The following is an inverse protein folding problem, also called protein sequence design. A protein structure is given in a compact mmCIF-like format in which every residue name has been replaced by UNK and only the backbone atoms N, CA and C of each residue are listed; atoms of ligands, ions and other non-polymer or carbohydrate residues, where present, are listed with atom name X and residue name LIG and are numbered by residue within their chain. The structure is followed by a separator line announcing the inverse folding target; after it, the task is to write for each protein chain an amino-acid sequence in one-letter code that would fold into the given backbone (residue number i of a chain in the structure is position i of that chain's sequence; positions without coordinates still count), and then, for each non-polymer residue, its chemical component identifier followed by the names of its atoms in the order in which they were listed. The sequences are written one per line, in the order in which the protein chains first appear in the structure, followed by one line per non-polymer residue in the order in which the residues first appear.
data_IF_098115760858
#
_entry.id   IF_098115760858
#
_cell.length_a   1.000
_cell.length_b   1.000
_cell.length_c   1.000
_cell.angle_alpha   90.00
_cell.angle_beta   90.00
_cell.angle_gamma   90.00
#
_symmetry.space_group_name_H-M   'P 1'
#
loop_
_entity.id
_entity.type
_entity.pdbx_description
1 polymer ?
#
# COMPACT_ATOMS: atom_id res chain seq x y z
N UNK A 1 8.79 0.91 21.09
CA UNK A 1 8.21 1.93 22.23
C UNK A 1 6.94 1.71 21.86
N UNK A 2 5.40 1.32 22.99
CA UNK A 2 4.00 1.81 22.59
C UNK A 2 4.16 3.16 22.48
N UNK A 3 3.12 3.30 21.31
CA UNK A 3 1.91 4.81 21.31
C UNK A 3 0.98 4.67 21.72
N UNK A 4 0.71 5.23 22.87
CA UNK A 4 -0.82 5.67 23.28
C UNK A 4 -2.20 5.53 21.85
N UNK A 5 -2.13 6.31 20.94
CA UNK A 5 -2.91 6.68 20.30
C UNK A 5 -2.54 6.38 18.61
N UNK A 6 -1.65 4.54 19.13
CA UNK A 6 -1.09 4.02 17.74
C UNK A 6 -1.70 2.66 17.85
N UNK A 7 -2.24 2.26 16.89
CA UNK A 7 -2.49 0.57 17.05
C UNK A 7 -2.07 -0.01 15.58
N UNK A 8 -1.13 -0.98 15.75
CA UNK A 8 -0.26 -1.76 14.82
C UNK A 8 -1.37 -3.05 14.08
N UNK A 9 -1.67 -3.08 13.05
CA UNK A 9 -2.53 -4.47 12.24
C UNK A 9 -1.57 -4.85 11.86
N UNK A 10 -0.90 -6.32 11.85
CA UNK A 10 0.11 -7.00 11.58
C UNK A 10 -0.93 -8.27 10.43
N UNK A 11 -0.62 -8.11 8.86
CA UNK A 11 -1.09 -9.22 7.97
C UNK A 11 0.53 -10.06 7.48
N UNK A 12 0.27 -11.14 7.87
CA UNK A 12 1.07 -12.11 7.62
C UNK A 12 0.67 -13.15 6.36
N UNK A 13 1.34 -13.11 5.36
CA UNK A 13 0.97 -14.03 4.46
C UNK A 13 1.24 -15.69 5.25
N UNK A 14 -0.05 -16.39 4.38
CA UNK A 14 -0.28 -18.01 4.90
C UNK A 14 0.78 -18.87 4.43
N UNK A 15 1.87 -18.27 3.58
CA UNK A 15 2.56 -19.11 3.36
C UNK A 15 3.98 -18.87 4.39
N UNK A 16 3.88 -18.01 4.88
CA UNK A 16 5.19 -17.75 6.23
C UNK A 16 4.42 -18.59 7.06
N UNK A 17 5.77 -19.17 8.09
CA UNK A 17 5.14 -19.49 9.50
C UNK A 17 5.28 -18.03 10.26
N UNK A 18 3.74 -18.25 11.26
CA UNK A 18 3.63 -16.93 12.00
C UNK A 18 4.81 -17.24 13.59
N UNK A 19 4.73 -18.09 13.77
CA UNK A 19 5.60 -18.24 15.00
C UNK A 19 6.34 -17.69 15.34
N UNK A 20 7.68 -16.95 14.26
CA UNK A 20 8.54 -15.81 14.97
C UNK A 20 7.90 -14.37 15.48
N UNK A 21 6.81 -14.57 14.66
CA UNK A 21 5.92 -12.99 15.15
C UNK A 21 5.60 -12.40 15.62
N UNK A 22 4.54 -13.48 16.71
CA UNK A 22 4.15 -14.00 17.94
C UNK A 22 4.56 -12.90 19.44
N UNK A 23 5.61 -12.66 19.26
CA UNK A 23 6.59 -11.87 20.18
C UNK A 23 6.26 -10.62 19.97
N UNK A 24 5.09 -10.47 19.23
CA UNK A 24 4.44 -8.61 19.60
C UNK A 24 3.11 -8.83 19.86
N UNK A 25 2.56 -9.79 20.27
CA UNK A 25 1.18 -10.39 21.04
C UNK A 25 1.64 -9.58 22.37
N UNK A 26 3.12 -8.78 22.74
CA UNK A 26 3.34 -8.57 24.15
C UNK A 26 2.88 -7.59 24.11
N UNK A 27 2.64 -6.79 23.36
CA UNK A 27 2.36 -5.37 22.88
C UNK A 27 1.01 -4.79 23.04
N UNK A 28 0.32 -4.50 23.93
CA UNK A 28 -1.06 -4.03 23.78
C UNK A 28 -2.06 -3.54 22.51
N UNK A 29 -1.38 -2.68 22.07
CA UNK A 29 -1.61 -2.06 20.54
C UNK A 29 -0.90 -2.66 19.25
N UNK A 30 -0.93 -3.90 19.45
CA UNK A 30 -0.39 -4.71 18.29
C UNK A 30 -1.42 -6.12 18.13
N UNK A 31 -2.17 -6.25 17.09
CA UNK A 31 -2.94 -6.97 16.55
C UNK A 31 -2.76 -7.38 15.21
N UNK A 32 -2.88 -8.99 15.62
CA UNK A 32 -2.63 -9.64 14.03
C UNK A 32 -4.22 -9.76 13.42
N UNK A 33 -3.85 -9.88 12.18
CA UNK A 33 -5.11 -9.97 11.01
C UNK A 33 -5.35 -11.45 11.38
N UNK A 34 -6.58 -11.84 11.82
CA UNK A 34 -6.85 -13.57 11.49
C UNK A 34 -7.12 -14.29 10.47
N UNK A 35 -7.55 -13.37 9.76
CA UNK A 35 -7.75 -14.14 8.35
C UNK A 35 -7.07 -13.84 7.27
N UNK A 36 -5.91 -14.96 7.18
CA UNK A 36 -4.38 -14.68 6.32
C UNK A 36 -4.78 -15.59 5.22
N UNK A 37 -4.33 -15.16 3.99
CA UNK A 37 -4.49 -15.69 2.71
C UNK A 37 -2.96 -15.95 1.70
N UNK A 38 -2.89 -17.38 1.12
CA UNK A 38 -1.87 -16.79 -0.01
C UNK A 38 -1.53 -15.40 -0.54
N UNK A 39 -0.48 -14.68 -0.81
CA UNK A 39 -0.46 -13.87 -1.05
C UNK A 39 0.69 -13.67 -2.09
N UNK A 40 0.20 -12.87 -3.41
CA UNK A 40 1.51 -13.04 -4.51
C UNK A 40 1.69 -11.69 -5.14
N UNK A 41 2.80 -11.59 -5.78
CA UNK A 41 3.23 -10.47 -6.20
C UNK A 41 2.62 -10.02 -7.81
N UNK A 42 2.21 -8.99 -7.71
CA UNK A 42 1.61 -8.29 -8.70
C UNK A 42 0.38 -8.93 -9.33
N UNK A 43 -0.38 -9.66 -8.45
CA UNK A 43 -1.57 -10.07 -9.00
C UNK A 43 -2.59 -9.77 -7.82
N UNK A 44 -3.90 -9.56 -7.80
CA UNK A 44 -5.06 -9.63 -6.98
C UNK A 44 -5.20 -9.87 -5.31
N UNK A 45 -4.28 -10.68 -4.79
CA UNK A 45 -4.47 -11.48 -3.74
C UNK A 45 -3.91 -10.26 -3.07
N UNK A 46 -2.69 -9.45 -3.09
CA UNK A 46 -2.11 -8.31 -2.70
C UNK A 46 -3.27 -7.29 -2.26
N UNK A 47 -4.30 -6.68 -2.72
CA UNK A 47 -5.83 -5.86 -2.75
C UNK A 47 -6.67 -6.88 -2.00
N UNK A 48 -6.46 -8.17 -2.21
CA UNK A 48 -7.99 -9.08 -0.96
C UNK A 48 -6.74 -9.19 0.10
N UNK A 49 -5.45 -8.89 0.15
CA UNK A 49 -5.36 -9.00 1.61
C UNK A 49 -5.71 -7.99 2.53
N UNK A 50 -5.12 -6.37 1.57
CA UNK A 50 -5.40 -5.51 2.01
C UNK A 50 -6.83 -5.10 2.63
N UNK A 51 -7.85 -5.75 1.59
CA UNK A 51 -9.58 -5.31 2.08
C UNK A 51 -9.78 -6.54 3.38
N UNK A 52 -8.71 -7.42 3.64
CA UNK A 52 -9.54 -8.04 4.63
C UNK A 52 -8.91 -7.47 6.07
N UNK A 53 -7.65 -6.72 5.83
CA UNK A 53 -6.74 -5.96 6.49
C UNK A 53 -7.89 -4.76 7.16
N UNK A 54 -8.69 -3.72 6.20
CA UNK A 54 -9.41 -3.20 6.68
C UNK A 54 -10.95 -3.12 7.13
N UNK A 55 -11.65 -4.57 6.58
CA UNK A 55 -12.84 -5.58 7.33
C UNK A 55 -12.01 -5.37 8.59
N UNK A 56 -11.12 -6.09 9.13
CA UNK A 56 -10.86 -6.56 10.19
C UNK A 56 -10.40 -5.50 11.05
N UNK A 57 -9.82 -4.41 10.56
CA UNK A 57 -10.18 -3.04 11.63
C UNK A 57 -10.91 -2.62 11.58
N UNK A 58 -12.11 -2.12 10.87
CA UNK A 58 -13.34 -1.48 10.95
C UNK A 58 -14.35 -2.27 12.08
N UNK A 59 -14.15 -3.88 11.83
CA UNK A 59 -14.93 -4.92 13.27
C UNK A 59 -14.07 -4.68 14.16
N UNK A 60 -12.97 -3.95 14.66
CA UNK A 60 -12.19 -4.02 15.91
C UNK A 60 -12.96 -3.38 16.76
N UNK A 61 -14.07 -2.35 16.88
CA UNK A 61 -14.94 -1.79 17.51
C UNK A 61 -14.30 -0.36 18.19
N UNK A 62 -12.74 -0.20 17.26
CA UNK A 62 -12.09 1.08 18.00
C UNK A 62 -12.19 2.28 16.92
N UNK A 63 -12.08 3.39 17.15
CA UNK A 63 -12.39 4.38 16.50
C UNK A 63 -11.40 5.46 16.40
N UNK A 64 -10.10 5.16 14.98
CA UNK A 64 -9.47 5.54 13.99
C UNK A 64 -9.82 6.63 13.26
N UNK A 65 -8.81 7.61 13.19
CA UNK A 65 -8.83 9.25 12.13
C UNK A 65 -8.44 8.62 10.78
N UNK A 66 -7.00 7.65 10.86
CA UNK A 66 -6.37 7.55 9.66
C UNK A 66 -5.68 6.17 9.95
N UNK A 67 -5.89 5.40 8.28
CA UNK A 67 -5.41 4.48 8.22
C UNK A 67 -3.95 4.80 7.40
N UNK A 68 -2.47 4.35 7.78
CA UNK A 68 -1.51 4.44 7.29
C UNK A 68 -1.11 2.76 6.50
N UNK A 69 -1.01 2.73 5.80
CA UNK A 69 -0.60 1.24 4.91
C UNK A 69 1.17 1.16 4.54
N UNK A 70 1.81 0.40 5.15
CA UNK A 70 3.43 0.55 5.14
C UNK A 70 3.72 -1.29 5.13
N UNK A 71 4.89 -1.15 4.90
CA UNK A 71 5.25 -2.93 4.78
C UNK A 71 6.40 -3.51 5.40
N UNK A 72 7.03 -4.59 5.94
CA UNK A 72 8.12 -5.09 7.00
C UNK A 72 9.02 -4.62 6.10
N UNK A 73 9.40 -3.99 5.15
CA UNK A 73 10.76 -3.39 4.66
C UNK A 73 10.82 -1.97 4.68
N UNK A 74 9.48 -1.20 5.14
CA UNK A 74 9.29 0.75 5.49
C UNK A 74 9.64 0.28 7.06
N UNK A 75 10.38 1.87 7.15
CA UNK A 75 11.17 2.48 8.20
C UNK A 75 10.50 4.22 8.01
N UNK A 76 9.82 4.14 9.56
CA UNK A 76 9.68 5.75 10.08
C UNK A 76 10.72 6.42 10.19
N UNK A 77 11.09 7.57 9.69
CA UNK A 77 11.53 9.29 9.49
C UNK A 77 11.56 10.07 10.36
N UNK A 78 10.56 9.85 11.46
CA UNK A 78 10.20 10.66 12.09
C UNK A 78 9.56 10.00 13.58
N UNK A 79 8.82 10.51 14.91
CA UNK A 79 8.28 10.14 15.81
C UNK A 79 6.91 9.94 15.45
N UNK A 80 6.45 9.04 16.45
CA UNK A 80 4.73 9.16 16.17
C UNK A 80 4.59 10.13 16.09
N UNK A 81 4.21 10.83 16.98
CA UNK A 81 3.55 12.53 17.82
C UNK A 81 3.93 13.17 16.98
N UNK A 82 5.42 13.11 16.07
CA UNK A 82 5.02 14.59 14.68
C UNK A 82 4.20 14.19 13.53
N UNK A 83 3.94 12.80 13.68
CA UNK A 83 3.49 12.48 12.19
C UNK A 83 1.82 12.22 12.66
N UNK A 84 1.28 11.99 13.75
CA UNK A 84 0.34 12.63 14.43
C UNK A 84 -0.13 13.68 14.38
N UNK A 85 0.92 14.69 14.67
CA UNK A 85 0.43 16.35 14.71
C UNK A 85 0.36 16.86 13.27
N UNK A 86 1.12 16.28 12.47
CA UNK A 86 0.63 16.38 11.15
C UNK A 86 -0.62 16.25 10.53
N UNK A 87 -0.94 14.85 11.17
CA UNK A 87 -2.45 14.63 10.15
C UNK A 87 -3.70 15.06 10.69
N UNK A 88 -3.23 15.23 12.41
CA UNK A 88 -4.08 16.18 13.28
C UNK A 88 -4.77 17.65 12.51
N UNK A 89 -3.51 18.55 11.58
CA UNK A 89 -3.46 19.55 10.40
C UNK A 89 -4.09 19.28 9.54
N UNK A 90 -3.97 17.97 8.86
CA UNK A 90 -4.45 17.84 7.19
C UNK A 90 -5.97 16.81 7.60
N UNK A 91 -6.87 16.82 8.41
CA UNK A 91 -7.64 15.71 8.99
C UNK A 91 -8.58 14.94 8.09
N UNK A 92 -8.67 16.02 6.92
CA UNK A 92 -9.75 15.21 5.82
C UNK A 92 -8.43 14.98 4.52
N UNK A 93 -7.48 15.02 4.38
CA UNK A 93 -6.94 14.90 3.49
C UNK A 93 -6.19 13.27 3.52
N UNK A 94 -6.33 12.49 1.83
CA UNK A 94 -5.64 11.49 1.78
C UNK A 94 -4.47 11.41 0.83
N UNK A 95 -3.64 10.83 1.49
CA UNK A 95 -2.18 10.74 0.82
C UNK A 95 -1.92 9.53 0.49
N UNK A 96 -2.01 9.90 -1.13
CA UNK A 96 -1.65 8.71 -1.90
C UNK A 96 -1.10 9.28 -3.18
N UNK A 97 0.21 8.82 -3.82
CA UNK A 97 0.64 8.94 -5.03
C UNK A 97 -0.09 7.94 -6.30
N UNK A 98 -0.59 8.80 -7.31
CA UNK A 98 -1.50 9.09 -8.55
C UNK A 98 -1.21 9.43 -9.52
N UNK A 99 -1.11 8.76 -10.59
CA UNK A 99 -1.38 9.33 -11.88
C UNK A 99 -2.47 8.98 -12.64
N UNK A 100 -3.16 9.65 -13.90
CA UNK A 100 -4.00 8.92 -14.75
C UNK A 100 -2.75 8.34 -15.71
N UNK A 101 -3.65 6.94 -16.11
CA UNK A 101 -2.71 6.07 -16.71
C UNK A 101 -2.76 6.05 -17.79
N UNK A 102 -3.58 6.95 -18.53
CA UNK A 102 -3.76 7.35 -20.12
C UNK A 102 -3.15 8.26 -20.60
N UNK A 103 -2.70 8.98 -19.36
CA UNK A 103 -2.29 10.24 -19.79
C UNK A 103 -0.79 10.65 -19.56
N UNK A 104 -0.61 10.20 -18.06
CA UNK A 104 1.02 10.69 -17.46
C UNK A 104 1.62 8.89 -16.95
N UNK A 105 0.92 7.53 -16.99
CA UNK A 105 1.57 6.75 -16.63
C UNK A 105 1.31 5.61 -17.68
N UNK A 106 1.60 6.09 -18.55
CA UNK A 106 1.10 5.23 -20.29
C UNK A 106 2.29 3.37 -20.45
N UNK A 107 2.83 3.35 -19.59
CA UNK A 107 4.03 2.30 -19.57
C UNK A 107 2.96 1.48 -18.53
N UNK A 108 2.08 1.62 -18.07
CA UNK A 108 0.69 0.81 -17.09
C UNK A 108 -0.46 0.26 -18.20
N UNK A 109 -0.78 1.27 -19.00
CA UNK A 109 -2.02 0.58 -20.14
C UNK A 109 -2.08 -1.02 -20.37
N UNK A 110 -0.70 -1.36 -20.60
CA UNK A 110 -0.97 -3.00 -20.62
C UNK A 110 -1.53 -3.73 -19.52
N UNK A 111 -1.45 -3.16 -18.18
CA UNK A 111 -1.75 -3.60 -16.94
C UNK A 111 -3.17 -3.91 -16.48
N UNK A 112 -3.61 -2.59 -17.16
CA UNK A 112 -5.24 -2.66 -17.52
C UNK A 112 -6.25 -3.00 -18.93
N UNK A 113 -5.59 -3.51 -19.96
CA UNK A 113 -6.03 -3.30 -21.28
C UNK A 113 -5.65 -5.07 -21.81
N UNK A 114 -4.71 -5.51 -21.31
CA UNK A 114 -4.38 -6.55 -21.39
C UNK A 114 -5.61 -7.91 -20.31
N UNK A 115 -5.54 -8.91 -20.46
CA UNK A 115 -5.73 -9.52 -19.51
C UNK A 115 -4.69 -10.71 -18.76
N UNK A 116 -4.64 -10.59 -17.33
CA UNK A 116 -3.71 -10.78 -17.19
C UNK A 116 -4.64 -11.86 -15.43
N UNK A 117 -3.88 -13.36 -16.00
CA UNK A 117 -4.54 -14.81 -15.17
C UNK A 117 -3.92 -15.15 -13.87
N UNK A 118 -3.10 -14.22 -13.33
CA UNK A 118 -2.02 -14.65 -12.44
C UNK A 118 -2.74 -14.88 -10.72
N UNK A 119 -3.88 -14.44 -10.80
CA UNK A 119 -4.20 -14.68 -9.45
C UNK A 119 -5.35 -16.02 -9.53
N UNK A 120 -5.79 -16.50 -10.72
CA UNK A 120 -6.64 -17.46 -11.29
C UNK A 120 -5.84 -19.23 -10.80
N UNK A 121 -4.66 -18.96 -10.63
CA UNK A 121 -3.76 -20.10 -10.30
C UNK A 121 -4.24 -21.53 -11.41
N UNK A 122 -4.15 -20.78 -12.80
CA UNK A 122 -4.87 -22.30 -13.83
C UNK A 122 -3.54 -22.79 -14.32
N UNK A 123 -3.54 -24.34 -14.35
CA UNK A 123 -2.03 -25.10 -15.12
C UNK A 123 -2.02 -24.46 -16.48
N UNK A 124 -1.52 -23.89 -17.11
CA UNK A 124 -1.33 -23.47 -18.59
C UNK A 124 -1.56 -21.92 -18.62
N UNK A 125 -1.80 -21.44 -17.19
CA UNK A 125 -2.06 -19.47 -17.39
C UNK A 125 -1.67 -18.91 -18.33
N UNK A 126 -0.30 -18.84 -18.38
CA UNK A 126 0.15 -17.97 -19.85
C UNK A 126 0.28 -18.37 -20.74
N UNK A 127 -0.38 -19.48 -21.66
CA UNK A 127 -0.60 -19.88 -22.67
C UNK A 127 -2.11 -19.54 -22.98
N UNK A 128 -2.99 -19.80 -22.02
CA UNK A 128 -4.25 -19.28 -22.11
C UNK A 128 -4.50 -17.33 -22.21
N UNK A 129 -3.63 -16.90 -21.74
CA UNK A 129 -3.37 -15.60 -21.70
C UNK A 129 -3.14 -14.93 -22.73
N UNK A 130 -1.97 -15.15 -23.33
CA UNK A 130 -1.35 -14.82 -24.57
C UNK A 130 -2.66 -15.21 -25.40
N UNK A 131 -2.89 -16.38 -25.27
CA UNK A 131 -4.41 -16.67 -26.95
C UNK A 131 -5.50 -15.50 -26.48
N UNK A 132 -6.00 -15.22 -25.00
CA UNK A 132 -7.10 -14.15 -24.82
C UNK A 132 -6.45 -12.79 -25.37
N UNK A 133 -5.21 -12.51 -25.04
CA UNK A 133 -4.63 -11.04 -25.48
C UNK A 133 -5.17 -11.39 -26.96
N UNK A 134 -4.72 -11.95 -27.85
CA UNK A 134 -4.35 -11.99 -28.97
C UNK A 134 -5.92 -12.21 -29.99
N UNK A 135 -6.69 -13.18 -29.40
CA UNK A 135 -8.07 -13.20 -30.02
C UNK A 135 -9.14 -11.98 -29.67
N UNK A 136 -9.03 -11.29 -28.44
CA UNK A 136 -10.14 -10.71 -27.92
C UNK A 136 -10.13 -9.89 -27.91
N UNK A 137 -10.88 -8.53 -27.39
CA UNK A 137 -10.97 -6.98 -27.54
C UNK A 137 -10.05 -6.57 -26.16
N UNK A 138 -9.47 -5.79 -26.41
CA UNK A 138 -8.73 -4.80 -25.18
C UNK A 138 -9.70 -4.54 -23.82
N UNK A 139 -9.57 -4.99 -22.90
CA UNK A 139 -9.99 -4.39 -21.73
C UNK A 139 -10.80 -3.43 -21.46
N UNK A 140 -11.77 -2.92 -20.84
CA UNK A 140 -12.23 -1.59 -20.79
C UNK A 140 -12.13 -1.29 -19.14
N UNK A 141 -12.40 -0.28 -18.48
CA UNK A 141 -12.55 0.24 -17.40
C UNK A 141 -13.93 0.19 -17.11
N UNK A 142 -14.77 -0.70 -16.33
CA UNK A 142 -15.78 -0.66 -15.64
C UNK A 142 -16.98 0.62 -15.74
N UNK A 143 -17.29 1.25 -15.78
CA UNK A 143 -18.33 2.05 -15.71
C UNK A 143 -17.44 3.88 -15.90
N UNK A 144 -17.19 3.57 -17.25
CA UNK A 144 -15.76 4.80 -17.76
C UNK A 144 -15.13 5.36 -16.59
N UNK A 145 -14.56 4.52 -15.72
CA UNK A 145 -13.55 5.01 -14.48
C UNK A 145 -12.32 5.39 -15.37
N UNK A 146 -11.65 6.64 -14.98
CA UNK A 146 -10.46 6.86 -14.95
C UNK A 146 -9.91 5.83 -14.37
N UNK A 147 -8.85 4.97 -15.44
CA UNK A 147 -7.89 4.64 -14.36
C UNK A 147 -6.25 5.29 -14.07
N UNK A 148 -6.46 4.96 -12.68
CA UNK A 148 -5.37 6.11 -12.14
C UNK A 148 -4.46 5.22 -11.06
N UNK A 149 -3.13 5.15 -10.70
CA UNK A 149 -2.32 4.46 -10.13
C UNK A 149 -0.91 4.88 -9.87
N UNK A 150 -0.51 4.41 -9.44
CA UNK A 150 1.20 4.59 -9.62
C UNK A 150 2.04 3.49 -8.11
N UNK A 151 1.44 3.89 -6.80
CA UNK A 151 2.05 3.56 -5.35
C UNK A 151 0.89 2.62 -4.82
N UNK A 152 1.23 1.67 -4.12
CA UNK A 152 0.45 0.64 -3.30
C UNK A 152 0.50 1.38 -2.19
N UNK A 153 1.44 2.37 -1.79
CA UNK A 153 1.27 2.94 -0.35
C UNK A 153 0.66 3.76 0.04
N UNK A 154 0.17 4.40 0.71
CA UNK A 154 -1.12 5.47 1.34
C UNK A 154 -1.24 5.20 2.76
N UNK A 155 -1.85 7.05 3.08
CA UNK A 155 -2.32 7.36 4.29
C UNK A 155 -3.20 7.83 4.56
N UNK A 156 -4.81 7.20 4.02
CA UNK A 156 -5.89 7.52 4.08
C UNK A 156 -7.13 7.73 5.81
N UNK A 157 -7.99 8.74 5.55
CA UNK A 157 -8.68 8.71 6.44
C UNK A 157 -9.41 7.51 6.17
N UNK A 158 -9.90 7.32 7.73
CA UNK A 158 -10.84 6.28 7.85
C UNK A 158 -12.97 6.17 6.66
N UNK A 159 -12.97 7.33 6.46
CA UNK A 159 -14.15 7.37 5.73
C UNK A 159 -14.04 6.84 4.42
N UNK A 160 -12.43 7.63 3.79
CA UNK A 160 -11.99 6.73 2.42
C UNK A 160 -12.13 5.07 2.72
N UNK A 161 -11.51 4.91 3.56
CA UNK A 161 -11.19 2.74 3.87
C UNK A 161 -12.36 2.31 3.88
N UNK A 162 -13.89 2.99 4.20
CA UNK A 162 -15.00 2.60 4.62
C UNK A 162 -15.98 2.60 3.00
N UNK A 163 -15.53 3.56 2.36
CA UNK A 163 -16.28 3.54 1.30
C UNK A 163 -15.17 3.26 0.04
N UNK A 164 -13.82 2.67 -0.01
CA UNK A 164 -13.40 1.68 -0.90
C UNK A 164 -14.07 0.32 -0.26
N UNK A 165 -14.80 -0.29 0.68
CA UNK A 165 -15.22 -1.39 1.33
C UNK A 165 -16.69 -1.67 0.32
N UNK A 166 -17.30 -0.46 0.61
CA UNK A 166 -18.75 -0.51 -0.13
C UNK A 166 -19.08 -0.21 -1.13
N UNK A 167 -17.89 0.71 -1.62
CA UNK A 167 -18.38 0.46 -3.14
C UNK A 167 -18.01 -0.62 -4.16
N UNK A 168 -16.52 -1.60 -3.69
CA UNK A 168 -16.63 -2.69 -3.94
C UNK A 168 -17.76 -3.90 -3.62
N UNK A 169 -18.08 -4.03 -2.35
CA UNK A 169 -19.70 -4.47 -2.31
C UNK A 169 -20.44 -4.39 -3.50
N UNK A 170 -21.18 -3.05 -3.48
CA UNK A 170 -21.73 -2.98 -4.52
C UNK A 170 -21.70 -2.86 -5.77
N UNK A 171 -20.40 -2.81 -6.49
CA UNK A 171 -19.72 -2.92 -7.59
C UNK A 171 -18.61 -3.75 -8.27
N UNK A 172 -19.84 -5.12 -8.05
CA UNK A 172 -18.54 -6.57 -8.18
C UNK A 172 -17.94 -7.02 -9.12
N UNK A 173 -18.32 -5.80 -10.70
CA UNK A 173 -17.91 -5.77 -11.81
C UNK A 173 -16.81 -5.32 -11.90
N UNK A 174 -16.28 -4.15 -11.22
CA UNK A 174 -14.77 -3.42 -10.71
C UNK A 174 -14.00 -4.65 -10.45
N UNK A 175 -14.37 -5.40 -8.84
CA UNK A 175 -13.60 -6.79 -8.15
C UNK A 175 -13.40 -7.63 -9.46
N UNK A 176 -14.10 -7.60 -10.13
CA UNK A 176 -13.66 -8.85 -11.96
C UNK A 176 -12.90 -8.41 -12.13
N UNK A 177 -13.19 -7.12 -12.94
CA UNK A 177 -11.85 -6.35 -13.72
C UNK A 177 -10.61 -6.49 -12.71
N UNK A 178 -10.54 -6.12 -11.51
CA UNK A 178 -9.15 -5.71 -11.32
C UNK A 178 -8.34 -6.77 -10.69
N UNK A 179 -9.22 -8.40 -10.77
CA UNK A 179 -8.86 -10.10 -10.60
C UNK A 179 -8.09 -10.38 -12.24
N UNK A 180 -8.37 -9.64 -13.19
CA UNK A 180 -7.48 -9.63 -14.62
C UNK A 180 -5.90 -8.83 -14.73
N UNK A 181 -6.12 -8.02 -13.62
CA UNK A 181 -4.96 -6.64 -14.16
C UNK A 181 -3.98 -7.20 -13.10
N UNK A 182 -2.39 -6.31 -13.95
CA UNK A 182 -1.34 -6.97 -13.11
C UNK A 182 -1.11 -5.72 -12.03
N UNK A 183 -0.27 -6.03 -10.81
CA UNK A 183 -0.46 -4.72 -10.37
C UNK A 183 -1.24 -3.83 -9.92
N UNK A 184 -2.49 -4.92 -9.37
CA UNK A 184 -3.64 -4.33 -9.11
C UNK A 184 -4.02 -3.47 -7.85
N UNK A 185 -2.96 -3.87 -6.74
CA UNK A 185 -2.91 -2.98 -5.94
C UNK A 185 -2.01 -1.50 -6.03
N UNK A 186 -1.57 -1.47 -7.02
CA UNK A 186 -0.80 -0.08 -7.27
C UNK A 186 -1.91 0.84 -8.08
N UNK A 187 -3.18 0.08 -8.06
CA UNK A 187 -3.95 1.46 -8.94
C UNK A 187 -5.10 0.86 -9.00
N UNK A 188 -6.06 0.10 -7.88
CA UNK A 188 -7.64 -0.53 -7.45
C UNK A 188 -8.18 0.81 -6.81
N UNK A 189 -6.85 1.16 -5.28
CA UNK A 189 -7.67 2.10 -4.51
C UNK A 189 -7.74 3.97 -5.31
N UNK A 190 -6.69 3.73 -5.91
CA UNK A 190 -6.55 5.50 -6.46
C UNK A 190 -7.83 5.56 -7.13
N UNK A 191 -7.78 4.37 -8.29
CA UNK A 191 -9.05 4.70 -9.06
C UNK A 191 -10.42 4.47 -8.29
N UNK A 192 -10.44 4.03 -7.14
CA UNK A 192 -11.65 3.75 -6.75
C UNK A 192 -11.86 5.62 -6.18
N UNK A 193 -11.12 5.75 -5.33
CA UNK A 193 -10.98 7.33 -4.70
C UNK A 193 -11.21 8.71 -5.68
N UNK A 194 -9.95 8.70 -6.72
CA UNK A 194 -10.45 9.21 -7.97
C UNK A 194 -11.79 9.77 -8.88
N UNK A 195 -12.62 8.40 -8.67
CA UNK A 195 -13.90 8.58 -9.35
C UNK A 195 -14.88 8.57 -8.03
N UNK A 196 -14.58 9.25 -7.38
CA UNK A 196 -15.67 9.39 -5.91
C UNK A 196 -15.79 10.86 -5.58
N UNK A 197 -16.57 11.29 -4.88
CA UNK A 197 -16.54 12.42 -3.92
C UNK A 197 -15.51 12.63 -3.31
N UNK A 198 -14.61 11.53 -2.73
CA UNK A 198 -12.93 11.86 -2.48
C UNK A 198 -12.18 12.34 -2.93
N UNK A 199 -12.18 12.59 -4.49
CA UNK A 199 -11.48 13.18 -5.24
C UNK A 199 -10.36 14.39 -4.75
N UNK A 200 -11.70 15.48 -4.33
CA UNK A 200 -11.16 16.34 -4.12
C UNK A 200 -10.26 16.97 -2.29
N UNK A 201 -10.01 15.77 -1.91
CA UNK A 201 -9.04 15.38 -0.73
C UNK A 201 -8.10 14.47 -1.14
N UNK A 202 -7.97 14.13 -1.95
CA UNK A 202 -6.54 13.56 -2.17
C UNK A 202 -5.51 14.02 -2.85
N UNK A 203 -4.30 13.69 -2.42
CA UNK A 203 -2.76 14.65 -2.43
C UNK A 203 -2.01 13.65 -2.78
N UNK A 204 -1.18 14.05 -4.17
CA UNK A 204 -0.71 13.39 -4.88
C UNK A 204 0.77 13.27 -4.22
N UNK A 205 0.96 12.42 -2.94
CA UNK A 205 1.85 12.19 -2.03
C UNK A 205 1.79 11.18 -1.23
N UNK A 206 2.24 9.84 -1.43
CA UNK A 206 2.34 9.14 -0.66
C UNK A 206 3.12 8.97 1.23
N UNK A 207 3.66 9.87 1.03
CA UNK A 207 4.49 10.32 2.42
C UNK A 207 5.93 9.47 2.88
N UNK A 208 6.36 9.05 1.57
CA UNK A 208 7.33 8.05 1.50
C UNK A 208 8.28 8.45 0.63
N UNK A 209 10.20 8.26 1.55
CA UNK A 209 10.92 8.59 0.44
C UNK A 209 10.98 6.88 -0.09
N UNK A 210 11.10 6.68 -1.87
CA UNK A 210 11.42 5.65 -2.21
C UNK A 210 12.33 5.60 -3.77
N UNK A 211 13.54 5.12 -3.36
CA UNK A 211 14.42 5.61 -4.33
C UNK A 211 14.23 4.55 -5.62
N UNK A 212 14.11 5.25 -6.74
CA UNK A 212 14.10 4.50 -8.35
C UNK A 212 15.26 4.75 -9.00
N UNK A 213 16.31 5.67 -8.16
CA UNK A 213 17.70 5.82 -9.29
C UNK A 213 18.31 4.43 -10.00
N UNK A 214 18.43 3.22 -9.28
CA UNK A 214 19.04 2.25 -9.65
C UNK A 214 18.26 1.46 -10.64
N UNK A 215 17.12 2.07 -10.96
CA UNK A 215 16.33 1.23 -12.03
C UNK A 215 15.88 0.10 -11.47
N UNK A 216 14.92 -1.00 -12.25
CA UNK A 216 14.16 -2.26 -12.35
C UNK A 216 13.00 -2.60 -11.65
N UNK A 217 12.92 -3.54 -11.33
CA UNK A 217 11.20 -3.87 -11.05
C UNK A 217 11.22 -4.09 -8.93
N UNK A 218 12.20 -2.86 -8.69
CA UNK A 218 12.21 -2.60 -7.10
C UNK A 218 12.74 -1.74 -6.92
N UNK A 219 12.86 -0.76 -5.64
CA UNK A 219 13.09 0.46 -5.55
C UNK A 219 14.40 -0.01 -4.85
N UNK A 220 15.61 0.85 -4.66
CA UNK A 220 16.74 1.03 -4.30
C UNK A 220 16.87 0.40 -3.05
N UNK A 221 17.67 -0.55 -1.87
CA UNK A 221 17.47 -0.86 -0.77
C UNK A 221 18.85 0.30 -0.22
N UNK A 222 17.96 0.39 0.82
CA UNK A 222 18.80 2.17 1.21
C UNK A 222 19.54 1.81 2.54
N UNK A 223 20.95 2.64 1.73
CA UNK A 223 21.85 2.40 3.16
C UNK A 223 22.13 3.19 3.92
N UNK A 224 23.51 3.21 4.85
CA UNK A 224 24.15 4.30 5.23
C UNK A 224 24.53 5.58 4.54
N UNK A 225 24.82 5.02 2.78
CA UNK A 225 24.93 5.93 2.32
C UNK A 225 23.57 7.06 1.53
N UNK A 226 22.56 6.65 1.93
CA UNK A 226 21.39 7.79 1.58
C UNK A 226 20.97 8.08 3.14
N UNK A 227 21.75 8.13 4.17
CA UNK A 227 21.30 8.91 5.18
C UNK A 227 20.73 10.47 5.64
N UNK A 228 21.99 10.70 4.37
CA UNK A 228 21.19 12.44 4.20
C UNK A 228 20.21 12.71 3.55
N UNK A 229 20.03 12.24 2.57
CA UNK A 229 18.79 11.94 1.31
C UNK A 229 17.84 11.97 2.32
N UNK A 230 17.28 10.74 3.26
CA UNK A 230 16.46 10.71 4.16
C UNK A 230 16.17 11.42 5.19
N UNK A 231 17.08 12.09 5.90
CA UNK A 231 17.17 13.55 6.61
C UNK A 231 16.61 14.26 6.01
N UNK A 232 16.80 14.43 5.00
CA UNK A 232 16.22 16.02 4.03
C UNK A 232 15.07 15.87 3.37
N UNK A 233 14.89 14.60 2.54
CA UNK A 233 13.60 14.05 2.39
C UNK A 233 12.18 14.75 2.82
N UNK A 234 12.28 15.25 4.08
CA UNK A 234 10.65 15.99 4.55
C UNK A 234 9.75 14.93 4.71
N UNK A 235 9.88 13.52 4.55
CA UNK A 235 9.07 12.10 4.66
C UNK A 235 8.86 11.51 5.25
N UNK A 236 7.46 10.88 5.81
CA UNK A 236 7.55 10.37 7.45
C UNK A 236 7.80 9.05 7.66
N UNK A 237 8.50 8.62 6.65
CA UNK A 237 9.00 6.75 6.12
C UNK A 237 9.35 6.97 5.23
N UNK A 238 10.44 5.79 4.90
CA UNK A 238 10.83 5.51 4.00
C UNK A 238 11.18 4.00 3.82
N UNK A 239 11.10 3.80 2.45
CA UNK A 239 11.81 2.25 1.61
C UNK A 239 12.69 2.26 0.72
N UNK A 240 13.31 0.96 0.48
CA UNK A 240 12.98 0.20 0.89
C UNK A 240 14.18 -0.63 1.82
N UNK A 241 14.29 -1.25 2.86
CA UNK A 241 15.17 -1.34 3.91
C UNK A 241 15.41 -2.97 4.02
N UNK A 242 17.16 -3.59 4.58
CA UNK A 242 17.01 -4.54 4.71
C UNK A 242 18.18 -4.80 5.39
N UNK A 243 17.76 -5.66 6.77
CA UNK A 243 18.68 -5.71 7.56
C UNK A 243 19.94 -6.96 7.80
N UNK A 244 19.33 -7.54 6.76
CA UNK A 244 20.58 -8.59 6.17
C UNK A 244 21.53 -7.80 5.35
N UNK A 245 21.28 -6.38 4.56
CA UNK A 245 22.21 -5.66 3.98
C UNK A 245 22.91 -4.43 5.19
N UNK A 246 22.51 -3.79 5.66
CA UNK A 246 22.77 -2.62 6.30
C UNK A 246 21.54 -2.13 7.79
N UNK A 247 21.90 -3.48 8.75
CA UNK A 247 20.70 -2.93 10.16
C UNK A 247 21.43 -1.64 10.61
N UNK A 248 22.73 -1.04 10.34
CA UNK A 248 23.30 0.53 11.13
C UNK A 248 22.45 1.19 10.87
N UNK A 249 22.16 1.92 9.38
CA UNK A 249 21.06 2.61 9.00
C UNK A 249 19.78 2.96 9.73
N UNK A 250 19.15 1.83 10.23
CA UNK A 250 18.11 1.84 10.82
C UNK A 250 18.50 2.07 12.79
N UNK A 251 19.71 2.05 13.19
CA UNK A 251 19.70 2.35 14.67
C UNK A 251 20.46 3.64 14.34
N UNK A 252 20.95 4.30 13.46
CA UNK A 252 21.18 6.12 12.84
C UNK A 252 19.96 5.99 13.25
N UNK A 253 18.92 6.02 11.94
CA UNK A 253 17.29 6.64 12.38
C UNK A 253 16.83 6.62 13.18
N UNK A 254 16.85 5.61 14.44
CA UNK A 254 15.96 6.12 15.74
C UNK A 254 16.80 7.20 16.55
N UNK A 255 18.23 6.77 16.38
CA UNK A 255 18.79 7.86 17.64
C UNK A 255 18.68 9.16 16.50
N UNK A 256 18.77 9.77 15.49
CA UNK A 256 19.32 11.32 15.13
C UNK A 256 18.05 11.42 14.40
N UNK A 257 16.78 10.94 13.92
CA UNK A 257 15.46 11.09 13.65
C UNK A 257 14.10 10.90 14.54
N UNK A 258 14.43 9.78 15.09
CA UNK A 258 12.69 9.39 15.77
C UNK A 258 12.88 9.66 17.27
N UNK A 259 14.24 10.00 17.51
CA UNK A 259 14.25 10.80 19.01
C UNK A 259 14.38 12.35 19.20
N UNK A 260 12.65 12.76 19.97
CA UNK A 260 12.79 14.31 19.60
C UNK A 260 13.81 15.02 20.20
N UNK A 261 14.76 15.98 19.15
CA UNK A 261 15.66 16.85 20.41
C UNK A 261 14.34 17.43 20.76
N UNK A 262 14.31 17.76 21.83
CA UNK A 262 13.81 19.18 23.05
C UNK A 262 15.21 19.78 22.44
N UNK A 263 13.94 21.17 21.50
CA UNK A 263 14.87 22.18 21.55
C UNK A 263 14.33 22.83 22.76
#
# INVERSE_FOLDING_TARGET
MQHKDVDIFISIDLKTDISPFLIFEEFDNVFFIKKRINVYWGDYSLVQSTLIGFEEILSSGRDYGFLNFISGSDYPLTSPDLFIEFLKKEPNTAFMEYYPIEDEWQEAIPRIRNYHLGYFRIKGMYTIQKLMNAVLPKRVMPYQMIAVGRSQWFTLPMACVRYILDFLRQNPKVERYFKMVWGSDEIIFQTILYNSPFKSILKNDNLRYIDWTAGGVSPKQLTMEDRDDLQQSGKFFARKFNMDLDAVILDVIDRDMLIKKKI
#
